data_IF_941119531536
#
_entry.id   IF_941119531536
#
_cell.length_a   1.000
_cell.length_b   1.000
_cell.length_c   1.000
_cell.angle_alpha   90.00
_cell.angle_beta   90.00
_cell.angle_gamma   90.00
#
_symmetry.space_group_name_H-M   'P 1'
#
loop_
_entity.id
_entity.type
_entity.pdbx_description
1 polymer ?
#
# COMPACT_ATOMS: atom_id res chain seq x y z
N UNK A 1 -1.47 -6.57 15.81
CA UNK A 1 -0.98 -5.19 15.01
C UNK A 1 0.16 -5.11 13.65
N UNK A 2 -0.70 -5.23 12.72
CA UNK A 2 -0.41 -5.62 11.52
C UNK A 2 0.81 -3.97 10.98
N UNK A 3 2.25 -4.56 10.61
CA UNK A 3 2.90 -3.14 10.19
C UNK A 3 3.71 -3.62 8.77
N UNK A 4 3.38 -2.83 8.19
CA UNK A 4 3.89 -2.48 6.77
C UNK A 4 5.16 -1.97 6.67
N UNK A 5 5.88 -2.36 6.08
CA UNK A 5 7.35 -1.59 5.59
C UNK A 5 7.06 -1.14 4.40
N UNK A 6 7.43 0.14 3.94
CA UNK A 6 7.72 0.28 2.50
C UNK A 6 8.90 0.95 2.59
N UNK A 7 9.59 -0.02 1.78
CA UNK A 7 11.15 0.72 1.25
C UNK A 7 11.06 1.75 0.03
N UNK A 8 10.92 3.15 0.05
CA UNK A 8 10.73 3.98 -0.88
C UNK A 8 12.07 3.63 -2.12
N UNK A 9 13.26 3.30 -1.73
CA UNK A 9 14.46 2.96 -2.50
C UNK A 9 13.61 1.67 -3.22
N UNK A 10 12.85 0.87 -3.11
CA UNK A 10 12.59 0.08 -4.05
C UNK A 10 11.16 0.08 -4.77
N UNK A 11 10.79 1.26 -4.80
CA UNK A 11 9.65 1.58 -5.49
C UNK A 11 9.86 2.28 -6.33
N UNK A 12 10.49 2.63 -7.73
CA UNK A 12 10.52 4.05 -8.44
C UNK A 12 9.20 4.19 -9.28
N UNK A 13 7.91 3.40 -9.20
CA UNK A 13 6.74 4.07 -9.63
C UNK A 13 5.60 3.64 -8.73
N UNK A 14 4.16 4.68 -9.15
CA UNK A 14 3.30 4.16 -8.33
C UNK A 14 2.44 2.92 -8.14
N UNK A 15 2.64 1.96 -9.84
CA UNK A 15 2.57 0.75 -9.58
C UNK A 15 3.07 -0.62 -9.02
N UNK A 16 4.64 -0.29 -9.15
CA UNK A 16 5.01 -1.22 -8.51
C UNK A 16 4.64 -0.85 -6.85
N UNK A 17 4.12 -0.26 -6.10
CA UNK A 17 3.48 0.38 -4.69
C UNK A 17 2.64 -0.57 -4.43
N UNK A 18 2.05 -0.17 -5.52
CA UNK A 18 0.51 -0.66 -5.72
C UNK A 18 0.18 -2.01 -5.80
N UNK A 19 1.19 -2.86 -6.88
CA UNK A 19 1.24 -4.48 -7.06
C UNK A 19 1.99 -4.94 -5.53
N UNK A 20 3.13 -4.14 -4.88
CA UNK A 20 3.37 -4.62 -3.27
C UNK A 20 2.22 -5.02 -2.66
N UNK A 21 1.31 -3.55 -2.22
CA UNK A 21 0.08 -3.35 -1.29
C UNK A 21 -0.57 -4.37 -1.61
N UNK A 22 -1.05 -4.87 -3.14
CA UNK A 22 -2.05 -5.70 -3.61
C UNK A 22 -1.23 -7.11 -3.10
N UNK A 23 0.06 -7.25 -2.99
CA UNK A 23 0.52 -8.63 -2.78
C UNK A 23 0.31 -8.53 -0.73
N UNK A 24 0.38 -7.57 -0.41
CA UNK A 24 0.31 -7.56 1.03
C UNK A 24 -0.80 -8.00 1.78
N UNK A 25 -1.91 -7.10 1.41
CA UNK A 25 -2.99 -6.64 1.76
C UNK A 25 -3.93 -7.75 1.32
N UNK A 26 -3.55 -8.86 0.21
CA UNK A 26 -4.60 -9.55 0.06
C UNK A 26 -5.87 -9.02 -1.38
N UNK A 27 -5.73 -8.06 -1.51
CA UNK A 27 -6.97 -6.94 -2.00
C UNK A 27 -6.58 -7.45 -3.55
N UNK A 28 -7.80 -7.37 -4.02
CA UNK A 28 -8.32 -7.59 -5.62
C UNK A 28 -7.98 -5.84 -6.38
N UNK A 29 -7.20 -6.23 -7.86
CA UNK A 29 -6.97 -5.13 -8.01
C UNK A 29 -7.66 -3.81 -8.51
N UNK A 30 -8.89 -4.08 -8.22
CA UNK A 30 -10.10 -3.02 -8.48
C UNK A 30 -9.38 -2.09 -7.67
N UNK A 31 -9.21 -2.42 -5.79
CA UNK A 31 -9.01 -1.11 -4.79
C UNK A 31 -7.40 -0.60 -4.57
N UNK A 32 -6.52 -0.92 -6.45
CA UNK A 32 -5.36 -0.21 -6.33
C UNK A 32 -5.47 0.34 -8.00
N UNK A 33 -6.87 0.59 -8.05
CA UNK A 33 -6.83 1.65 -9.85
C UNK A 33 -6.76 3.48 -9.06
N UNK A 34 -7.46 3.52 -8.12
CA UNK A 34 -7.00 4.62 -7.75
C UNK A 34 -7.28 5.01 -5.95
N UNK A 35 -6.51 6.15 -5.61
CA UNK A 35 -6.25 6.13 -3.90
C UNK A 35 -7.30 5.83 -3.40
N UNK A 36 -8.70 6.38 -3.56
CA UNK A 36 -9.94 6.53 -3.02
C UNK A 36 -10.38 5.11 -2.84
N UNK A 37 -10.28 4.01 -3.94
CA UNK A 37 -10.54 2.78 -3.67
C UNK A 37 -9.69 1.94 -3.07
N UNK A 38 -8.06 2.08 -3.23
CA UNK A 38 -7.34 2.13 -1.95
C UNK A 38 -8.15 2.35 -1.00
N UNK A 39 -8.53 3.28 -0.42
CA UNK A 39 -8.93 3.58 1.01
C UNK A 39 -10.38 3.00 1.22
N UNK A 40 -11.13 2.82 -0.11
CA UNK A 40 -12.25 1.75 0.48
C UNK A 40 -11.89 1.14 0.93
N UNK A 41 -11.13 -0.46 0.26
CA UNK A 41 -10.33 -1.33 0.35
C UNK A 41 -9.46 -1.29 2.09
N UNK A 42 -9.45 -0.22 2.11
CA UNK A 42 -8.60 -0.47 3.56
C UNK A 42 -9.23 -0.50 4.88
N UNK A 43 -10.38 0.76 4.76
CA UNK A 43 -11.33 0.79 5.66
C UNK A 43 -12.13 0.09 5.67
N UNK A 44 -12.77 -0.51 4.47
CA UNK A 44 -13.91 -1.40 4.73
C UNK A 44 -13.69 -3.32 5.02
N UNK A 45 -12.06 -3.70 4.67
CA UNK A 45 -11.51 -4.90 4.95
C UNK A 45 -10.17 -5.29 5.77
N UNK A 46 -9.91 -3.78 6.40
CA UNK A 46 -8.71 -4.04 7.07
C UNK A 46 -9.35 -4.02 8.78
N UNK A 47 -9.86 -4.63 9.30
CA UNK A 47 -10.39 -4.76 10.36
C UNK A 47 -9.75 -4.51 11.79
N UNK A 48 -8.31 -4.34 11.55
CA UNK A 48 -7.29 -4.42 12.09
C UNK A 48 -6.36 -3.18 12.17
N UNK A 49 -5.88 -2.63 13.43
CA UNK A 49 -5.00 -1.83 13.75
C UNK A 49 -3.82 -1.82 12.83
N UNK A 50 -3.62 -1.11 11.55
CA UNK A 50 -2.43 -1.53 10.34
C UNK A 50 -1.57 -0.23 10.58
N UNK A 51 -0.24 -0.01 10.64
CA UNK A 51 0.44 0.66 10.59
C UNK A 51 1.43 0.70 9.42
N UNK A 52 1.16 1.75 8.38
CA UNK A 52 2.25 1.99 7.27
C UNK A 52 3.04 2.49 7.71
N UNK A 53 4.49 2.10 7.15
CA UNK A 53 5.57 2.73 7.24
C UNK A 53 6.14 3.44 6.04
N UNK A 54 6.75 4.48 5.84
CA UNK A 54 7.04 4.61 4.26
C UNK A 54 8.67 4.91 4.99
N UNK A 55 9.63 4.43 4.37
CA UNK A 55 10.90 5.00 4.82
C UNK A 55 11.55 5.11 3.52
N UNK A 56 12.67 6.10 3.33
CA UNK A 56 12.93 6.97 2.43
C UNK A 56 11.88 7.60 1.50
N UNK A 57 11.05 7.85 1.62
CA UNK A 57 10.29 8.41 0.83
C UNK A 57 10.42 9.91 -0.71
N UNK A 58 11.61 10.42 0.48
CA UNK A 58 11.96 11.68 -0.67
C UNK A 58 13.13 10.57 -1.90
N UNK A 59 13.32 9.64 -1.75
CA UNK A 59 13.85 9.28 -2.88
C UNK A 59 13.07 8.05 -3.91
N UNK A 60 11.50 7.81 -3.58
CA UNK A 60 10.81 7.36 -4.95
C UNK A 60 10.95 8.92 -5.42
N UNK A 61 11.11 8.65 -7.10
CA UNK A 61 11.28 9.91 -7.78
C UNK A 61 10.78 9.72 -8.66
#
# INVERSE_FOLDING_TARGET
MYHITIDGKKFCNIKELHRFLQEILELDAIYFENLEALWDGLTSHVSMLLTLQWLDFQMSS
#
